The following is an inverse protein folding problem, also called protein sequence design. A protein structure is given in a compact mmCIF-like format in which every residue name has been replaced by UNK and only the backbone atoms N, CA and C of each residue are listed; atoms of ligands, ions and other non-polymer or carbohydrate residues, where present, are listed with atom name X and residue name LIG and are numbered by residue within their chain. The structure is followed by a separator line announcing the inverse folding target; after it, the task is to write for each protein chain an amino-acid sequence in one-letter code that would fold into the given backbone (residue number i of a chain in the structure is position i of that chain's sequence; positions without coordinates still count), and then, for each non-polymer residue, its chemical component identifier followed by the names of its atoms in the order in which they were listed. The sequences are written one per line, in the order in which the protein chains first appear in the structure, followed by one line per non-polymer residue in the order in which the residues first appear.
data_IF_809556101685
#
_entry.id   IF_809556101685
#
_cell.length_a   1.000
_cell.length_b   1.000
_cell.length_c   1.000
_cell.angle_alpha   90.00
_cell.angle_beta   90.00
_cell.angle_gamma   90.00
#
_symmetry.space_group_name_H-M   'P 1'
#
loop_
_entity.id
_entity.type
_entity.pdbx_description
1 polymer ?
#
# COMPACT_ATOMS: atom_id res chain seq x y z
N UNK A 1 -11.03 -24.40 -8.47
CA UNK A 1 -11.04 -23.46 -9.53
C UNK A 1 -10.33 -22.18 -8.93
N UNK A 2 -9.06 -21.46 -9.96
CA UNK A 2 -8.56 -20.85 -9.39
C UNK A 2 -8.85 -19.33 -9.77
N UNK A 3 -8.87 -18.13 -8.62
CA UNK A 3 -9.26 -16.83 -9.15
C UNK A 3 -8.67 -16.66 -10.56
N UNK A 4 -7.68 -16.61 -10.80
CA UNK A 4 -7.29 -16.27 -12.27
C UNK A 4 -8.12 -16.87 -13.71
N UNK A 5 -8.79 -18.52 -13.25
CA UNK A 5 -9.67 -18.73 -14.29
C UNK A 5 -11.27 -17.94 -14.08
N UNK A 6 -11.52 -17.44 -12.88
CA UNK A 6 -12.88 -16.79 -12.21
C UNK A 6 -12.62 -15.37 -12.71
N UNK A 7 -11.67 -14.73 -12.80
CA UNK A 7 -11.90 -13.33 -12.96
C UNK A 7 -13.02 -12.65 -13.95
N UNK A 8 -13.41 -13.10 -14.80
CA UNK A 8 -14.40 -12.87 -15.74
C UNK A 8 -15.35 -12.99 -15.79
N UNK A 9 -16.15 -14.09 -14.83
CA UNK A 9 -17.25 -14.44 -14.15
C UNK A 9 -17.94 -13.78 -12.76
N UNK A 10 -17.04 -13.01 -12.37
CA UNK A 10 -17.30 -12.51 -10.83
C UNK A 10 -18.15 -11.20 -11.39
N UNK A 11 -18.88 -11.11 -10.65
CA UNK A 11 -19.77 -9.89 -10.25
C UNK A 11 -19.35 -8.52 -10.19
N UNK A 12 -19.85 -7.24 -9.90
CA UNK A 12 -18.98 -5.86 -9.67
C UNK A 12 -18.86 -6.24 -8.01
N UNK A 13 -19.62 -6.12 -7.19
CA UNK A 13 -19.55 -6.70 -5.62
C UNK A 13 -18.39 -7.01 -5.37
N UNK A 14 -18.55 -8.87 -5.93
CA UNK A 14 -17.44 -10.03 -5.29
C UNK A 14 -15.93 -9.27 -5.58
N UNK A 15 -15.78 -8.78 -7.52
CA UNK A 15 -14.92 -7.90 -7.62
C UNK A 15 -13.89 -6.98 -6.70
N UNK A 16 -15.21 -5.74 -6.31
CA UNK A 16 -14.92 -4.64 -5.69
C UNK A 16 -14.45 -5.72 -4.66
N UNK A 17 -15.08 -6.34 -3.86
CA UNK A 17 -14.66 -6.93 -2.21
C UNK A 17 -13.41 -7.46 -2.46
N UNK A 18 -12.58 -7.84 -3.39
CA UNK A 18 -11.53 -8.68 -3.96
C UNK A 18 -10.01 -7.89 -4.07
N UNK A 19 -10.96 -6.98 -4.73
CA UNK A 19 -9.82 -5.68 -5.53
C UNK A 19 -9.35 -4.69 -4.98
N UNK A 20 -10.63 -4.63 -4.02
CA UNK A 20 -10.63 -2.71 -3.87
C UNK A 20 -10.02 -2.61 -2.21
N UNK A 21 -9.45 -3.59 -1.84
CA UNK A 21 -8.29 -3.63 -0.50
C UNK A 21 -7.25 -3.90 -0.70
N UNK A 22 -6.70 -3.39 -2.07
CA UNK A 22 -5.46 -3.94 -2.50
C UNK A 22 -4.09 -2.49 -2.37
N UNK A 23 -5.31 -1.19 -2.72
CA UNK A 23 -4.49 -0.10 -2.50
C UNK A 23 -5.75 0.50 -1.58
N UNK A 24 -4.98 0.73 -0.29
CA UNK A 24 -5.14 1.00 1.13
C UNK A 24 -6.78 2.25 1.07
N UNK A 25 -7.46 1.30 1.60
CA UNK A 25 -8.55 2.58 1.75
C UNK A 25 -8.85 3.55 0.13
N UNK A 26 -8.83 2.48 -0.67
CA UNK A 26 -9.04 3.36 -2.15
C UNK A 26 -9.85 2.41 -3.01
N UNK A 27 -10.85 2.10 -3.02
CA UNK A 27 -11.65 0.85 -3.82
C UNK A 27 -11.80 1.30 -4.96
N UNK A 28 -11.61 2.88 -5.29
CA UNK A 28 -12.36 3.17 -6.69
C UNK A 28 -11.65 2.91 -7.94
N UNK A 29 -10.12 2.34 -7.54
CA UNK A 29 -9.50 2.06 -8.40
C UNK A 29 -9.89 0.31 -8.82
N UNK A 30 -10.35 -0.18 -7.91
CA UNK A 30 -11.06 -1.75 -8.43
C UNK A 30 -12.33 -1.42 -9.52
N UNK A 31 -13.15 -0.02 -8.49
CA UNK A 31 -14.17 -0.19 -9.44
C UNK A 31 -14.12 0.38 -11.20
N UNK A 32 -12.90 1.09 -11.20
CA UNK A 32 -12.61 1.54 -12.96
C UNK A 32 -11.87 0.22 -12.92
N UNK A 33 -11.27 -0.83 -12.79
CA UNK A 33 -10.43 -1.54 -13.12
C UNK A 33 -11.96 -2.69 -13.85
N UNK A 34 -12.98 -2.59 -12.92
CA UNK A 34 -13.94 -3.65 -13.07
C UNK A 34 -14.19 -3.15 -14.67
N UNK A 35 -14.56 -2.11 -15.15
CA UNK A 35 -15.22 -1.71 -16.44
C UNK A 35 -14.25 -1.94 -17.52
N UNK A 36 -13.01 -2.47 -17.14
CA UNK A 36 -12.02 -2.59 -18.22
C UNK A 36 -11.90 -4.53 -18.85
N UNK A 37 -12.85 -5.19 -17.85
CA UNK A 37 -13.31 -6.44 -18.65
C UNK A 37 -13.66 -6.49 -20.09
N UNK A 38 -13.29 -7.41 -20.66
CA UNK A 38 -12.51 -8.85 -20.12
C UNK A 38 -11.24 -8.52 -19.85
N UNK A 39 -10.57 -9.68 -19.05
CA UNK A 39 -9.08 -9.57 -18.68
C UNK A 39 -8.37 -10.96 -19.56
N UNK A 40 -7.92 -10.83 -20.46
CA UNK A 40 -6.91 -11.95 -20.93
C UNK A 40 -6.19 -12.83 -19.98
N UNK A 41 -6.03 -12.66 -19.14
CA UNK A 41 -5.11 -13.21 -18.04
C UNK A 41 -4.92 -12.39 -16.61
N UNK A 42 -4.28 -13.25 -15.56
CA UNK A 42 -3.83 -12.13 -14.26
C UNK A 42 -3.11 -11.13 -14.70
N UNK A 43 -1.89 -11.18 -15.25
CA UNK A 43 -1.10 -10.19 -15.98
C UNK A 43 -1.22 -9.31 -16.44
N UNK A 44 -2.57 -9.71 -17.33
CA UNK A 44 -3.15 -8.52 -17.91
C UNK A 44 -4.52 -7.43 -17.14
N UNK A 45 -4.97 -8.44 -15.95
CA UNK A 45 -5.62 -7.24 -14.69
C UNK A 45 -4.67 -6.81 -14.22
N UNK A 46 -3.34 -7.33 -13.50
CA UNK A 46 -2.56 -6.33 -12.94
C UNK A 46 -1.91 -5.26 -13.75
N UNK A 47 -1.29 -5.40 -14.96
CA UNK A 47 -1.23 -4.30 -15.67
C UNK A 47 -2.52 -3.21 -16.08
N UNK A 48 -3.31 -3.49 -16.05
CA UNK A 48 -4.26 -2.74 -15.88
C UNK A 48 -4.93 -1.49 -15.25
N UNK A 49 -4.71 -2.78 -13.73
CA UNK A 49 -4.57 -1.94 -12.19
C UNK A 49 -3.66 -0.62 -12.29
N UNK A 50 -2.27 -0.91 -12.57
CA UNK A 50 -1.25 -0.45 -12.40
C UNK A 50 -1.49 0.82 -13.62
N UNK A 51 -2.00 0.63 -14.54
CA UNK A 51 -2.13 1.67 -15.64
C UNK A 51 -3.03 3.13 -14.94
N UNK A 52 -4.35 2.37 -14.34
CA UNK A 52 -5.48 3.48 -13.79
C UNK A 52 -4.45 3.86 -12.75
N UNK A 53 -3.64 3.29 -12.00
CA UNK A 53 -2.78 3.69 -10.61
C UNK A 53 -1.78 5.21 -11.27
N UNK A 54 -1.11 4.67 -12.60
CA UNK A 54 -0.24 5.66 -12.96
C UNK A 54 -0.86 7.10 -13.63
N UNK A 55 -1.68 6.72 -13.95
CA UNK A 55 -2.58 7.76 -14.93
C UNK A 55 -3.56 8.56 -13.46
N UNK A 56 -3.08 8.13 -12.42
CA UNK A 56 -4.01 9.24 -11.61
C UNK A 56 -3.43 10.20 -10.88
N UNK A 57 -4.19 11.51 -10.84
CA UNK A 57 -3.78 13.13 -10.88
C UNK A 57 -2.90 12.91 -9.64
N UNK A 58 -1.83 13.79 -9.61
CA UNK A 58 -1.60 14.01 -8.34
C UNK A 58 -2.06 14.23 -6.90
N UNK A 59 -3.09 14.91 -7.23
CA UNK A 59 -4.38 15.61 -5.87
C UNK A 59 -4.68 14.23 -5.30
N UNK A 60 -5.21 12.92 -6.22
CA UNK A 60 -6.10 12.32 -6.12
C UNK A 60 -4.86 11.04 -5.38
N UNK A 61 -3.65 11.47 -6.16
CA UNK A 61 -2.61 10.49 -5.14
C UNK A 61 -1.99 10.82 -4.05
N UNK A 62 -2.19 12.20 -3.38
CA UNK A 62 -1.75 12.61 -2.15
C UNK A 62 -2.97 12.08 -0.89
N UNK A 63 -4.17 11.47 -1.68
CA UNK A 63 -5.10 11.01 -1.29
C UNK A 63 -5.07 9.55 -0.72
N UNK A 64 -4.50 9.02 -2.00
CA UNK A 64 -4.30 7.58 -1.82
C UNK A 64 -3.22 7.33 -0.92
N UNK A 65 -2.16 8.16 -0.61
CA UNK A 65 -0.85 8.45 0.43
C UNK A 65 -1.72 8.31 1.63
N UNK A 66 -2.76 9.48 1.92
CA UNK A 66 -3.19 10.09 3.59
C UNK A 66 -3.66 9.05 3.81
N UNK A 67 -4.47 7.75 3.11
CA UNK A 67 -4.91 7.17 3.48
C UNK A 67 -4.19 5.20 4.37
N UNK A 68 -3.16 5.62 3.87
CA UNK A 68 -1.95 4.23 4.59
C UNK A 68 -1.99 5.12 6.17
N UNK A 69 -1.97 3.79 7.16
CA UNK A 69 -1.51 3.73 8.74
C UNK A 69 -0.02 4.38 8.93
N UNK A 70 0.22 4.80 10.07
CA UNK A 70 1.49 5.75 10.40
C UNK A 70 1.85 4.37 11.10
N UNK A 71 3.09 3.54 10.73
CA UNK A 71 4.29 2.28 11.25
C UNK A 71 4.15 2.28 12.19
N UNK A 72 3.91 1.73 13.18
CA UNK A 72 4.37 0.84 14.56
C UNK A 72 3.44 1.37 15.65
N UNK A 73 2.45 2.30 15.23
CA UNK A 73 1.85 3.61 16.50
C UNK A 73 0.25 3.46 16.10
N UNK A 74 0.16 2.78 14.95
CA UNK A 74 -1.67 3.08 14.55
C UNK A 74 -2.29 1.80 15.41
N UNK A 75 -3.47 1.81 15.60
CA UNK A 75 -3.92 0.83 16.61
C UNK A 75 -5.36 0.22 15.25
N UNK A 76 -6.02 1.41 14.50
CA UNK A 76 -7.03 0.83 14.03
C UNK A 76 -6.41 0.16 12.08
N UNK A 77 -6.03 -0.55 12.02
CA UNK A 77 -5.11 -0.92 10.64
C UNK A 77 -6.09 -1.98 9.74
N UNK A 78 -6.34 -1.39 8.60
CA UNK A 78 -6.78 -2.68 7.43
C UNK A 78 -6.44 -4.35 7.88
N UNK A 79 -6.83 -5.36 7.28
CA UNK A 79 -6.34 -6.56 7.50
C UNK A 79 -5.23 -6.44 6.65
N UNK A 80 -4.55 -6.32 5.47
CA UNK A 80 -3.70 -6.38 4.90
C UNK A 80 -2.25 -6.18 5.49
N UNK A 81 -2.66 -4.17 6.21
CA UNK A 81 -1.95 -3.47 6.80
C UNK A 81 -1.38 -4.06 8.37
N UNK A 82 -2.63 -4.65 8.79
CA UNK A 82 -2.15 -5.48 10.26
C UNK A 82 -1.17 -6.70 9.65
N UNK A 83 -1.35 -7.31 9.01
CA UNK A 83 -0.72 -8.89 8.64
C UNK A 83 0.79 -8.34 8.18
N UNK A 84 1.25 -6.99 7.17
CA UNK A 84 2.16 -6.92 6.87
C UNK A 84 2.59 -6.11 7.96
N UNK A 85 1.95 -5.80 8.70
CA UNK A 85 3.34 -4.89 10.08
C UNK A 85 3.75 -6.14 10.85
N UNK A 86 2.79 -6.72 11.45
CA UNK A 86 3.09 -8.20 12.16
C UNK A 86 4.35 -8.74 11.33
N UNK A 87 4.31 -9.53 10.27
CA UNK A 87 5.14 -9.67 9.84
C UNK A 87 6.76 -9.46 9.89
N UNK A 88 6.69 -8.07 9.42
CA UNK A 88 7.95 -6.66 9.91
C UNK A 88 7.87 -6.63 11.35
N UNK A 89 7.30 -7.27 12.49
CA UNK A 89 7.53 -7.20 13.56
C UNK A 89 6.97 -5.87 14.55
N UNK A 90 6.42 -4.99 14.00
CA UNK A 90 6.55 -3.32 14.13
C UNK A 90 5.49 -3.93 15.34
N UNK A 91 4.81 -4.96 15.76
CA UNK A 91 3.60 -4.88 16.96
C UNK A 91 4.46 -4.45 17.69
N UNK A 92 5.74 -5.41 17.89
CA UNK A 92 6.57 -6.17 19.31
C UNK A 92 7.70 -4.92 19.52
N UNK A 93 7.53 -3.62 19.05
CA UNK A 93 7.97 -2.55 19.64
C UNK A 93 8.55 -2.39 20.85
N UNK A 94 10.26 -2.24 21.65
CA UNK A 94 10.64 -1.80 22.78
C UNK A 94 10.03 -0.29 22.83
N UNK A 95 9.87 0.40 24.06
CA UNK A 95 9.82 1.48 24.54
C UNK A 95 10.20 3.04 23.96
N UNK A 96 11.96 2.22 23.48
CA UNK A 96 12.71 3.03 22.78
C UNK A 96 12.04 3.26 21.19
N UNK A 97 11.97 2.15 20.72
CA UNK A 97 11.67 2.16 19.30
C UNK A 97 10.26 2.56 18.99
N UNK A 98 9.30 2.25 19.91
CA UNK A 98 8.07 2.56 19.77
C UNK A 98 7.86 4.56 19.73
N UNK A 99 8.98 4.78 20.41
CA UNK A 99 9.01 6.59 20.57
C UNK A 99 9.86 7.23 19.57
N UNK A 100 10.88 6.39 18.96
CA UNK A 100 11.37 6.91 17.75
C UNK A 100 10.75 6.83 16.32
N UNK A 101 9.63 5.56 16.03
CA UNK A 101 8.49 5.47 15.25
C UNK A 101 7.52 6.80 15.43
N UNK A 102 7.16 6.97 16.60
CA UNK A 102 6.38 8.13 16.63
C UNK A 102 7.01 9.37 16.56
N UNK A 103 8.06 9.77 16.94
CA UNK A 103 8.99 11.04 16.64
C UNK A 103 8.96 10.83 14.94
N UNK A 104 9.74 10.15 14.55
CA UNK A 104 9.35 10.15 12.72
C UNK A 104 8.49 10.39 12.11
N UNK A 105 7.45 9.10 12.67
CA UNK A 105 6.07 9.79 12.09
C UNK A 105 5.85 11.08 12.14
N UNK A 106 5.97 11.97 13.07
CA UNK A 106 5.28 13.56 13.19
C UNK A 106 5.93 14.17 12.78
N UNK A 107 7.62 13.70 12.57
CA UNK A 107 8.05 14.62 11.55
C UNK A 107 8.36 14.36 10.40
N UNK A 108 8.05 13.03 9.77
CA UNK A 108 7.58 13.10 8.47
C UNK A 108 6.44 13.79 7.77
N UNK A 109 5.17 13.27 8.46
CA UNK A 109 4.48 14.02 8.38
C UNK A 109 3.91 16.06 7.89
N UNK A 110 4.53 16.17 9.18
CA UNK A 110 4.17 17.57 9.34
C UNK A 110 5.27 17.97 8.30
N UNK A 111 6.50 17.23 7.73
CA UNK A 111 7.50 17.84 6.34
C UNK A 111 6.75 17.74 5.38
N UNK A 112 5.96 16.40 4.58
CA UNK A 112 6.14 15.46 3.51
C UNK A 112 4.29 16.48 3.36
N UNK A 113 3.43 16.30 4.45
CA UNK A 113 2.10 16.31 4.20
C UNK A 113 1.45 14.78 3.86
N UNK A 114 1.94 13.77 4.02
CA UNK A 114 1.28 12.27 4.06
C UNK A 114 2.50 11.41 4.98
N UNK A 115 1.65 10.07 5.33
CA UNK A 115 2.53 9.54 6.15
C UNK A 115 3.69 8.69 5.50
N UNK A 116 4.43 8.36 6.13
CA UNK A 116 5.58 7.75 5.67
C UNK A 116 5.03 6.40 5.46
N UNK A 117 5.31 5.87 4.20
CA UNK A 117 5.14 4.82 3.21
C UNK A 117 6.27 3.54 2.77
N UNK A 118 6.26 2.71 2.96
CA UNK A 118 7.33 1.56 2.69
C UNK A 118 7.07 0.34 2.70
N UNK A 119 7.10 -0.29 1.74
CA UNK A 119 6.60 -1.78 1.60
C UNK A 119 7.49 -2.62 2.51
N UNK A 120 7.24 -3.22 3.73
CA UNK A 120 7.79 -4.02 4.66
C UNK A 120 8.36 -5.39 4.23
N UNK A 121 7.41 -5.69 3.22
CA UNK A 121 8.04 -7.65 3.23
C UNK A 121 9.38 -7.57 2.82
N UNK A 122 9.67 -8.64 3.70
CA UNK A 122 11.21 -9.23 4.05
C UNK A 122 12.09 -8.13 4.90
N UNK A 123 11.76 -6.97 5.28
CA UNK A 123 12.30 -6.39 5.89
C UNK A 123 11.95 -6.70 7.33
N UNK A 124 13.09 -5.95 8.28
CA UNK A 124 12.74 -5.98 10.12
C UNK A 124 12.59 -4.30 10.04
N UNK A 125 12.49 -4.28 11.74
CA UNK A 125 12.30 -2.69 12.32
C UNK A 125 13.36 -2.37 12.25
N UNK A 126 14.37 -2.73 12.37
CA UNK A 126 15.91 -1.81 12.02
C UNK A 126 16.06 -1.95 10.80
N UNK A 127 15.50 -2.51 9.62
CA UNK A 127 15.86 -1.88 8.14
C UNK A 127 14.80 -0.80 8.38
N UNK A 128 13.72 -0.88 8.59
CA UNK A 128 13.01 0.12 8.21
C UNK A 128 13.14 1.23 9.03
N UNK A 129 13.76 1.31 10.07
CA UNK A 129 14.02 2.77 10.71
C UNK A 129 14.96 3.33 10.22
N UNK A 130 16.19 2.68 9.87
CA UNK A 130 17.78 3.03 8.96
C UNK A 130 16.56 3.67 7.81
N UNK A 131 15.47 2.85 6.48
CA UNK A 131 15.43 3.76 5.62
C UNK A 131 14.62 5.25 6.05
N UNK A 132 13.68 5.42 7.15
CA UNK A 132 12.70 5.93 7.69
C UNK A 132 13.63 7.20 8.06
N UNK A 133 14.61 7.14 8.84
CA UNK A 133 16.14 7.91 9.06
C UNK A 133 16.61 8.51 7.56
N UNK A 134 16.92 7.81 6.47
CA UNK A 134 17.21 8.16 5.27
C UNK A 134 16.88 9.18 4.72
N UNK A 135 15.01 8.52 4.69
CA UNK A 135 14.08 9.21 3.58
C UNK A 135 13.57 10.78 4.60
N UNK A 136 13.31 11.13 5.72
CA UNK A 136 13.06 11.98 6.13
C UNK A 136 14.15 13.00 5.74
N UNK A 137 15.12 12.61 5.17
CA UNK A 137 15.67 14.19 4.84
C UNK A 137 15.85 14.23 3.35
N UNK A 138 14.93 13.87 2.74
CA UNK A 138 14.70 14.12 1.20
C UNK A 138 13.79 15.17 0.89
N UNK A 139 14.23 15.73 -0.10
CA UNK A 139 13.19 16.85 -0.88
C UNK A 139 11.38 16.13 -0.84
N UNK A 140 10.51 17.32 -0.99
CA UNK A 140 8.81 16.85 -1.07
C UNK A 140 8.73 15.80 -1.99
N UNK A 141 9.19 16.36 -3.78
CA UNK A 141 8.85 16.12 -4.67
C UNK A 141 9.88 14.30 -4.79
N UNK A 142 11.24 14.20 -4.01
CA UNK A 142 11.73 12.71 -4.23
C UNK A 142 10.98 12.09 -3.15
N UNK A 143 10.30 12.11 -2.54
CA UNK A 143 9.90 11.63 -1.37
C UNK A 143 8.59 11.57 -1.38
N UNK A 144 7.20 12.07 -2.55
CA UNK A 144 6.07 12.14 -3.07
C UNK A 144 6.51 11.21 -4.28
N UNK A 145 7.07 10.96 -4.80
CA UNK A 145 7.97 10.13 -6.21
C UNK A 145 7.98 8.57 -5.43
N UNK A 146 8.78 8.61 -4.15
CA UNK A 146 9.43 7.40 -3.53
C UNK A 146 8.33 6.60 -3.26
N UNK A 147 7.14 7.03 -2.22
CA UNK A 147 6.15 6.71 -1.28
C UNK A 147 5.18 6.50 -2.95
N UNK A 148 4.69 6.92 -3.93
CA UNK A 148 3.78 6.63 -4.69
C UNK A 148 4.53 5.62 -5.50
N UNK A 149 6.14 4.78 -5.66
CA UNK A 149 6.58 4.00 -6.03
C UNK A 149 6.40 2.26 -4.60
N UNK A 150 6.25 3.09 -3.74
CA UNK A 150 6.06 2.24 -2.45
C UNK A 150 4.38 1.63 -2.07
N UNK A 151 3.88 2.39 -2.38
CA UNK A 151 2.78 2.31 -2.22
C UNK A 151 2.38 1.31 -3.58
N UNK A 152 2.77 1.61 -4.89
CA UNK A 152 2.70 0.45 -6.44
C UNK A 152 3.50 -0.89 -5.90
N UNK A 153 4.32 -1.30 -4.70
CA UNK A 153 5.13 -2.30 -4.10
C UNK A 153 4.49 -3.45 -2.68
N UNK A 154 3.55 -2.30 -2.89
CA UNK A 154 2.60 -3.09 -1.84
C UNK A 154 1.35 -3.07 -2.34
N UNK A 155 0.45 -2.94 -3.13
CA UNK A 155 -0.21 -3.44 -4.32
C UNK A 155 0.18 -4.38 -4.93
N UNK A 156 1.29 -4.44 -5.47
CA UNK A 156 2.18 -5.90 -6.43
C UNK A 156 2.13 -7.28 -5.46
N UNK A 157 2.76 -7.13 -3.69
CA UNK A 157 2.67 -8.02 -2.82
C UNK A 157 1.19 -8.34 -2.86
N UNK A 158 0.40 -7.67 -2.52
CA UNK A 158 -1.11 -8.01 -2.23
C UNK A 158 -2.08 -8.83 -3.45
N UNK A 159 -1.35 -7.93 -4.38
CA UNK A 159 -1.72 -8.99 -5.41
C UNK A 159 -1.18 -10.41 -5.78
N UNK A 160 -0.02 -10.40 -5.21
CA UNK A 160 0.49 -11.96 -5.47
C UNK A 160 -0.30 -12.87 -4.56
N UNK A 161 -0.21 -11.94 -3.51
CA UNK A 161 -0.39 -12.98 -2.26
C UNK A 161 -2.22 -13.62 -2.68
N UNK A 162 -3.26 -12.83 -3.36
CA UNK A 162 -4.22 -12.84 -3.79
C UNK A 162 -4.51 -13.94 -4.67
N UNK A 163 -3.67 -13.89 -5.97
CA UNK A 163 -3.92 -14.93 -6.70
C UNK A 163 -3.08 -15.94 -6.52
N UNK A 164 -2.33 -16.20 -5.19
CA UNK A 164 -1.51 -17.60 -4.72
C UNK A 164 -2.74 -18.55 -3.96
N UNK A 165 -3.86 -17.71 -3.52
CA UNK A 165 -4.37 -18.31 -2.29
C UNK A 165 -5.73 -19.20 -3.22
#
# INVERSE_FOLDING_TARGET
MTLENDLNNLNRDKFVSLFGVIFEKTQWIAEKLFDHKPFKSKEDLINKMFQIYESTQKSEVLVILKSHPKLAIEKNLTKYSSEEQSHANLKNCTEEEYNEFKRLNNEYEEKFGFPFIIAVKGKNKIEILNNFRQRINNDIELEFSEAKSQVRKIAQFRLDELFTK
#
